data_IF_792863903820
#
_entry.id   IF_792863903820
#
_cell.length_a   1.000
_cell.length_b   1.000
_cell.length_c   1.000
_cell.angle_alpha   90.00
_cell.angle_beta   90.00
_cell.angle_gamma   90.00
#
_symmetry.space_group_name_H-M   'P 1'
#
loop_
_entity.id
_entity.type
_entity.pdbx_description
1 polymer ?
#
# COMPACT_ATOMS: atom_id res chain seq x y z
N UNK A 1 -10.57 34.92 -5.94
CA UNK A 1 -10.20 33.54 -6.31
C UNK A 1 -9.91 33.13 -4.83
N UNK A 2 -10.77 31.82 -4.25
CA UNK A 2 -9.77 31.48 -2.93
C UNK A 2 -8.76 30.06 -3.14
N UNK A 3 -8.11 30.39 -3.03
CA UNK A 3 -7.21 29.22 -3.12
C UNK A 3 -7.41 27.91 -2.57
N UNK A 4 -7.52 26.63 -2.83
CA UNK A 4 -7.96 25.51 -2.04
C UNK A 4 -6.11 25.26 -1.22
N UNK A 5 -6.23 25.00 -0.09
CA UNK A 5 -5.59 24.32 0.69
C UNK A 5 -4.86 23.46 0.52
N UNK A 6 -3.70 23.02 0.02
CA UNK A 6 -3.10 21.52 -0.28
C UNK A 6 -2.58 20.96 1.15
N UNK A 7 -3.51 20.42 1.77
CA UNK A 7 -3.31 19.76 2.77
C UNK A 7 -2.49 18.11 2.69
N UNK A 8 -2.33 17.71 1.77
CA UNK A 8 -2.14 16.52 1.49
C UNK A 8 -0.25 16.23 1.08
N UNK A 9 0.20 16.26 2.20
CA UNK A 9 1.58 15.84 2.15
C UNK A 9 1.81 15.07 1.01
N UNK A 10 2.46 15.46 0.31
CA UNK A 10 3.18 14.41 -0.99
C UNK A 10 3.99 13.68 -0.39
N UNK A 11 3.32 12.53 -0.55
CA UNK A 11 3.88 10.84 -0.30
C UNK A 11 4.94 10.35 -1.96
N UNK A 12 6.57 10.65 -1.67
CA UNK A 12 7.04 10.70 -2.77
C UNK A 12 7.07 9.16 -3.67
N UNK A 13 6.43 9.40 -4.61
CA UNK A 13 5.96 8.21 -5.84
C UNK A 13 7.14 7.39 -6.38
N UNK A 14 7.25 6.47 -5.96
CA UNK A 14 8.54 5.57 -6.47
C UNK A 14 8.94 6.13 -7.87
N UNK A 15 10.17 6.14 -7.92
CA UNK A 15 10.89 6.25 -9.43
C UNK A 15 10.64 5.35 -10.89
N UNK A 16 10.15 4.20 -10.46
CA UNK A 16 9.83 3.55 -11.54
C UNK A 16 8.57 3.14 -10.94
N UNK A 17 7.34 3.66 -12.15
CA UNK A 17 5.79 3.08 -11.73
C UNK A 17 5.54 1.39 -12.02
N UNK A 18 5.24 0.75 -11.10
CA UNK A 18 4.98 -0.61 -11.49
C UNK A 18 3.77 -0.37 -12.00
N UNK A 19 3.48 -1.86 -12.31
CA UNK A 19 1.82 -2.04 -13.42
C UNK A 19 0.91 -2.16 -12.48
N UNK A 20 0.04 -1.48 -12.84
CA UNK A 20 -1.41 -1.57 -11.97
C UNK A 20 -1.97 -3.33 -12.02
N UNK A 21 -2.55 -3.77 -10.94
CA UNK A 21 -3.35 -4.82 -11.17
C UNK A 21 -4.64 -5.10 -9.86
N UNK A 22 -5.28 -4.74 -10.77
CA UNK A 22 -6.78 -4.39 -9.67
C UNK A 22 -7.25 -5.81 -9.40
N UNK A 23 -7.31 -6.21 -8.15
CA UNK A 23 -7.31 -7.09 -7.48
C UNK A 23 -8.56 -6.90 -6.52
N UNK A 24 -9.49 -7.87 -6.19
CA UNK A 24 -10.81 -7.54 -5.51
C UNK A 24 -10.70 -8.58 -4.48
N UNK A 25 -10.21 -8.47 -3.67
CA UNK A 25 -10.10 -9.03 -1.84
C UNK A 25 -11.23 -9.86 -1.65
N UNK A 26 -11.87 -10.48 -1.14
CA UNK A 26 -12.90 -11.48 0.01
C UNK A 26 -12.40 -10.45 1.30
N UNK A 27 -13.66 -10.46 2.36
CA UNK A 27 -13.43 -9.27 3.53
C UNK A 27 -12.68 -10.04 4.71
N UNK A 28 -12.38 -11.85 4.49
CA UNK A 28 -11.72 -12.20 5.17
C UNK A 28 -10.22 -12.15 4.89
N UNK A 29 -9.83 -11.58 3.82
CA UNK A 29 -8.77 -11.92 3.05
C UNK A 29 -8.02 -9.66 3.01
N UNK A 30 -8.86 -9.47 3.42
CA UNK A 30 -8.97 -8.11 3.64
C UNK A 30 -8.65 -7.76 4.98
N UNK A 31 -9.14 -8.15 6.03
CA UNK A 31 -9.20 -8.23 7.22
C UNK A 31 -7.46 -9.01 7.78
N UNK A 32 -7.53 -10.03 7.34
CA UNK A 32 -5.94 -10.61 7.39
C UNK A 32 -4.86 -9.64 7.16
N UNK A 33 -4.85 -8.64 6.16
CA UNK A 33 -3.99 -8.06 5.56
C UNK A 33 -3.97 -6.92 6.33
N UNK A 34 -4.94 -6.01 6.74
CA UNK A 34 -4.98 -5.05 7.28
C UNK A 34 -4.52 -5.33 8.98
N UNK A 35 -5.21 -6.62 9.61
CA UNK A 35 -3.99 -7.09 10.58
C UNK A 35 -2.32 -7.64 10.51
N UNK A 36 -2.15 -7.72 9.71
CA UNK A 36 -0.80 -7.69 9.52
C UNK A 36 0.11 -6.36 9.29
N UNK A 37 -0.47 -5.54 8.29
CA UNK A 37 0.17 -4.10 8.29
C UNK A 37 0.05 -3.70 9.80
N UNK A 38 -1.19 -3.71 10.56
CA UNK A 38 -1.03 -2.79 12.13
C UNK A 38 0.16 -3.19 13.23
N UNK A 39 0.81 -4.26 12.45
CA UNK A 39 1.69 -4.97 13.59
C UNK A 39 3.24 -4.67 12.83
N UNK A 40 3.11 -3.47 11.38
CA UNK A 40 4.68 -3.29 11.33
C UNK A 40 4.63 -1.87 11.77
N UNK A 41 5.89 -1.89 11.89
CA UNK A 41 6.80 -0.18 12.40
C UNK A 41 7.66 0.14 10.74
N UNK A 42 7.37 1.24 10.55
CA UNK A 42 6.37 1.91 10.04
C UNK A 42 5.43 1.29 9.45
N UNK A 43 3.89 1.20 9.64
CA UNK A 43 3.02 0.80 9.07
C UNK A 43 2.83 0.94 7.60
N UNK A 44 2.66 0.14 6.64
CA UNK A 44 2.52 -0.21 5.28
C UNK A 44 1.16 0.23 4.58
N UNK A 45 1.79 1.12 3.93
CA UNK A 45 -0.05 0.97 2.88
C UNK A 45 -0.35 -0.44 2.12
N UNK A 46 -1.61 -0.49 2.11
CA UNK A 46 -1.79 -1.76 1.80
C UNK A 46 -1.29 -1.69 -0.12
N UNK A 47 -0.91 -1.69 -1.13
CA UNK A 47 -0.14 -1.85 -1.65
C UNK A 47 1.18 -2.03 -1.53
N UNK A 48 2.09 -1.42 -0.51
CA UNK A 48 3.45 -1.70 -0.26
C UNK A 48 3.28 -2.99 0.75
N UNK A 49 2.42 -3.40 0.99
CA UNK A 49 1.93 -4.62 1.84
C UNK A 49 2.03 -5.42 0.93
N UNK A 50 1.40 -5.79 -0.06
CA UNK A 50 0.96 -6.45 -0.99
C UNK A 50 2.71 -7.28 -1.30
N UNK A 51 3.09 -5.47 -2.19
CA UNK A 51 4.74 -5.76 -2.17
C UNK A 51 5.42 -6.44 -1.66
N UNK A 52 5.92 -6.43 -0.41
CA UNK A 52 6.56 -6.76 0.97
C UNK A 52 6.03 -8.64 0.95
N UNK A 53 5.51 -8.63 1.01
CA UNK A 53 4.38 -10.26 0.64
C UNK A 53 4.76 -10.91 -0.02
N UNK A 54 4.56 -10.28 -1.30
CA UNK A 54 5.15 -10.74 -2.84
C UNK A 54 6.64 -11.17 -2.46
N UNK A 55 7.58 -10.07 -2.10
CA UNK A 55 8.79 -9.91 -1.89
C UNK A 55 8.94 -11.10 -1.27
N UNK A 56 8.84 -11.56 0.05
CA UNK A 56 8.75 -12.68 0.47
C UNK A 56 8.11 -14.09 0.10
N UNK A 57 7.60 -13.76 -0.39
CA UNK A 57 7.21 -15.52 -1.13
C UNK A 57 7.81 -15.89 -2.37
N UNK A 58 7.89 -14.92 -3.30
CA UNK A 58 8.42 -15.33 -4.49
C UNK A 58 9.26 -14.82 -5.14
N UNK A 59 10.41 -13.94 -4.09
CA UNK A 59 11.78 -13.33 -5.10
C UNK A 59 12.68 -13.78 -3.77
N UNK A 60 14.03 -14.41 -3.85
CA UNK A 60 14.50 -14.57 -2.74
C UNK A 60 15.94 -13.27 -3.02
#
# INVERSE_FOLDING_TARGET
MTSATGDTTKKKRPDQPGTPVMVRLQPAQLAALDAWRARQDPEPSRPEAIRALLAERLVD
#
